data_IF_737373721362
#
_entry.id   IF_737373721362
#
_cell.length_a   1.000
_cell.length_b   1.000
_cell.length_c   1.000
_cell.angle_alpha   90.00
_cell.angle_beta   90.00
_cell.angle_gamma   90.00
#
_symmetry.space_group_name_H-M   'P 1'
#
loop_
_entity.id
_entity.type
_entity.pdbx_description
1 polymer ?
#
# COMPACT_ATOMS: atom_id res chain seq x y z
N UNK A 1 9.49 9.20 -4.26
CA UNK A 1 9.09 9.41 -2.67
C UNK A 1 10.51 8.76 -2.38
N UNK A 2 10.33 9.75 -0.68
CA UNK A 2 11.52 9.16 0.09
C UNK A 2 11.89 7.56 0.24
N UNK A 3 13.29 7.53 0.42
CA UNK A 3 13.51 5.85 0.51
C UNK A 3 12.86 5.40 1.51
N UNK A 4 11.57 4.37 1.69
CA UNK A 4 11.53 3.79 3.14
C UNK A 4 12.05 2.95 3.49
N UNK A 5 11.59 2.79 4.55
CA UNK A 5 11.97 1.29 5.80
C UNK A 5 10.59 0.00 5.48
N UNK A 6 11.11 -1.13 6.03
CA UNK A 6 10.18 -1.69 6.16
C UNK A 6 9.01 -0.94 7.62
N UNK A 7 9.58 -0.96 8.22
CA UNK A 7 8.41 -0.42 9.85
C UNK A 7 7.64 0.98 9.17
N UNK A 8 8.35 1.57 8.21
CA UNK A 8 7.91 2.73 7.76
C UNK A 8 5.91 2.29 6.80
N UNK A 9 6.93 1.58 5.90
CA UNK A 9 5.84 0.92 5.37
C UNK A 9 4.46 0.41 6.09
N UNK A 10 5.00 -0.87 6.97
CA UNK A 10 4.14 -1.46 7.83
C UNK A 10 2.93 -0.58 8.62
N UNK A 11 3.77 0.65 9.30
CA UNK A 11 2.96 1.90 9.48
C UNK A 11 2.15 2.67 8.65
N UNK A 12 2.19 2.86 8.07
CA UNK A 12 1.35 2.86 6.48
C UNK A 12 0.55 2.23 6.48
N UNK A 13 0.68 0.77 6.16
CA UNK A 13 -0.28 -0.20 5.77
C UNK A 13 -1.31 -0.67 7.34
N UNK A 14 -1.11 0.34 8.50
CA UNK A 14 -1.41 0.14 9.53
C UNK A 14 -1.30 -0.83 10.68
N UNK A 15 -0.28 -1.62 10.33
CA UNK A 15 0.66 -2.08 11.21
C UNK A 15 0.11 -3.74 10.88
N UNK A 16 -0.52 -3.93 9.72
CA UNK A 16 -0.79 -5.32 9.02
C UNK A 16 0.44 -6.14 8.72
N UNK A 17 0.44 -7.25 8.92
CA UNK A 17 1.27 -8.25 7.56
C UNK A 17 0.08 -9.46 7.18
N UNK A 18 0.16 -9.65 5.79
CA UNK A 18 1.48 -9.98 4.87
C UNK A 18 1.56 -8.74 4.34
N UNK A 19 3.02 -8.75 3.84
CA UNK A 19 3.04 -7.37 2.07
C UNK A 19 4.32 -7.93 1.76
N UNK A 20 4.49 -7.78 0.57
CA UNK A 20 5.34 -7.46 -0.28
C UNK A 20 6.23 -6.71 -0.50
N UNK A 21 7.50 -6.55 -0.41
CA UNK A 21 8.34 -5.49 -0.15
C UNK A 21 9.69 -5.71 -1.34
N UNK A 22 10.41 -4.68 -1.77
CA UNK A 22 11.34 -5.42 -2.42
C UNK A 22 12.65 -3.89 -1.96
N UNK A 23 13.91 -3.92 -2.64
CA UNK A 23 15.21 -3.10 -2.74
C UNK A 23 14.70 -2.05 -3.98
N UNK A 24 14.95 -1.07 -3.97
CA UNK A 24 15.22 -0.25 -4.99
C UNK A 24 15.84 -0.66 -6.09
N UNK A 25 16.18 -1.36 -7.24
CA UNK A 25 16.69 -1.24 -8.47
C UNK A 25 17.12 -3.05 -8.07
N UNK A 26 15.66 -3.65 -7.43
CA UNK A 26 16.15 -5.40 -7.52
C UNK A 26 14.78 -5.32 -8.29
N UNK A 27 14.81 -6.23 -9.23
CA UNK A 27 13.98 -6.74 -9.99
C UNK A 27 13.41 -8.57 -10.23
N UNK A 28 14.23 -9.20 -9.50
CA UNK A 28 14.01 -10.38 -9.64
C UNK A 28 13.76 -11.33 -8.10
N UNK A 29 14.39 -10.44 -7.01
CA UNK A 29 14.29 -10.23 -5.36
C UNK A 29 13.38 -9.52 -4.67
N UNK A 30 12.50 -10.05 -3.80
CA UNK A 30 11.10 -9.75 -3.30
C UNK A 30 11.44 -10.12 -1.77
N UNK A 31 10.60 -9.80 -0.90
CA UNK A 31 10.32 -10.37 0.50
C UNK A 31 9.05 -10.19 1.09
N UNK A 32 8.19 -11.77 0.91
CA UNK A 32 6.77 -11.97 1.76
C UNK A 32 7.29 -11.42 3.04
N UNK A 33 6.96 -10.05 3.68
CA UNK A 33 6.94 -9.83 5.26
C UNK A 33 5.75 -10.46 5.93
N UNK A 34 5.76 -11.53 6.73
CA UNK A 34 4.90 -11.96 7.65
C UNK A 34 4.70 -10.88 8.99
N UNK A 35 6.03 -11.12 9.41
CA UNK A 35 6.16 -10.82 10.85
C UNK A 35 6.90 -9.06 11.15
N UNK A 36 6.09 -8.48 12.02
CA UNK A 36 7.31 -7.25 12.46
C UNK A 36 7.00 -7.07 14.09
N UNK A 37 8.35 -7.07 14.55
CA UNK A 37 8.30 -6.77 15.95
C UNK A 37 9.08 -5.69 16.21
N UNK A 38 8.12 -4.77 16.39
CA UNK A 38 8.81 -3.01 16.62
C UNK A 38 9.89 -2.86 17.75
N UNK A 39 10.61 -2.20 17.98
CA UNK A 39 11.28 -2.04 18.93
C UNK A 39 11.74 -0.21 19.11
N UNK A 40 10.85 0.78 18.88
CA UNK A 40 10.71 1.63 19.11
C UNK A 40 10.23 2.42 17.47
N UNK A 41 11.33 2.83 16.78
CA UNK A 41 11.30 3.18 15.06
C UNK A 41 11.68 2.21 14.47
N UNK A 42 12.83 1.30 14.85
CA UNK A 42 12.49 -0.01 14.20
C UNK A 42 12.40 -0.87 14.52
N UNK A 43 13.11 -2.39 14.55
CA UNK A 43 12.45 -3.41 15.32
C UNK A 43 12.82 -4.54 14.38
N UNK A 44 12.63 -5.55 14.21
CA UNK A 44 13.45 -7.05 13.33
C UNK A 44 11.82 -7.37 12.81
N UNK A 45 12.03 -7.91 11.26
CA UNK A 45 11.44 -8.16 10.07
C UNK A 45 11.68 -9.08 10.08
N UNK A 46 10.87 -10.31 9.49
CA UNK A 46 10.71 -11.56 9.20
C UNK A 46 9.96 -12.40 8.19
N UNK A 47 10.20 -12.92 7.15
CA UNK A 47 9.86 -13.27 6.24
C UNK A 47 9.74 -14.08 5.41
N UNK A 48 9.46 -14.28 3.78
CA UNK A 48 9.87 -15.29 2.91
C UNK A 48 10.81 -15.00 1.59
N UNK A 49 11.75 -15.01 1.58
CA UNK A 49 12.23 -14.45 0.55
C UNK A 49 11.50 -14.92 -0.70
N UNK A 50 11.51 -14.15 -1.92
CA UNK A 50 10.76 -14.62 -2.99
C UNK A 50 11.83 -14.58 -4.19
N UNK A 51 11.57 -15.32 -5.18
CA UNK A 51 12.40 -15.36 -6.40
C UNK A 51 11.49 -14.90 -7.65
N UNK A 52 11.23 -13.96 -8.11
CA UNK A 52 10.54 -14.18 -9.33
C UNK A 52 9.03 -14.11 -8.64
N UNK A 53 8.85 -13.45 -7.41
CA UNK A 53 7.05 -13.90 -6.84
C UNK A 53 6.86 -14.94 -6.79
N UNK A 54 7.79 -16.01 -6.52
CA UNK A 54 7.75 -17.20 -6.00
C UNK A 54 9.23 -17.91 -4.96
N UNK A 55 8.10 -18.27 -3.80
CA UNK A 55 8.91 -19.00 -2.71
C UNK A 55 9.73 -20.39 -3.42
N UNK A 56 10.87 -20.25 -3.85
CA UNK A 56 11.62 -21.27 -4.11
C UNK A 56 11.65 -23.11 -3.67
N UNK A 57 11.32 -22.82 -2.28
CA UNK A 57 11.62 -24.11 -1.60
C UNK A 57 10.16 -24.85 -1.47
N UNK A 58 10.51 -26.08 -1.29
CA UNK A 58 8.97 -26.64 -0.91
C UNK A 58 8.65 -26.65 0.67
N UNK A 59 9.27 -26.09 1.40
CA UNK A 59 8.82 -26.18 2.72
C UNK A 59 9.74 -24.92 3.08
N UNK A 60 9.24 -23.49 2.86
CA UNK A 60 9.67 -22.11 3.27
C UNK A 60 9.76 -22.01 4.69
N UNK A 61 11.28 -21.90 5.31
CA UNK A 61 11.33 -20.98 6.46
C UNK A 61 11.38 -19.92 6.64
N UNK A 62 10.98 -19.32 7.58
CA UNK A 62 10.56 -18.01 7.50
C UNK A 62 11.96 -17.39 8.71
N UNK A 63 12.41 -16.37 7.99
CA UNK A 63 13.84 -15.95 8.03
C UNK A 63 13.85 -14.53 8.50
N UNK A 64 14.72 -13.83 9.03
CA UNK A 64 14.78 -12.39 9.30
C UNK A 64 15.25 -11.90 8.61
N UNK A 65 14.71 -10.69 8.05
CA UNK A 65 15.19 -9.58 6.89
C UNK A 65 16.34 -8.79 7.17
N UNK A 66 17.61 -8.92 6.34
CA UNK A 66 18.53 -8.13 6.80
C UNK A 66 18.41 -6.36 6.46
N UNK A 67 18.90 -5.55 6.89
CA UNK A 67 18.44 -4.23 7.01
C UNK A 67 17.55 -3.46 6.69
N UNK A 68 16.40 -4.14 7.00
CA UNK A 68 15.11 -3.73 7.49
C UNK A 68 14.34 -2.71 7.74
N UNK A 69 15.60 -1.86 8.55
CA UNK A 69 15.61 -0.35 9.20
C UNK A 69 16.28 0.34 8.46
N UNK A 70 17.20 -0.02 7.08
CA UNK A 70 17.50 0.90 6.38
C UNK A 70 16.80 1.47 5.45
N UNK A 71 16.29 2.54 4.79
CA UNK A 71 15.81 3.35 3.47
C UNK A 71 15.64 2.25 2.51
N UNK A 72 15.43 2.55 1.39
CA UNK A 72 15.44 2.23 0.09
C UNK A 72 15.01 0.86 0.09
N UNK A 73 13.97 0.47 1.08
CA UNK A 73 12.45 -0.68 0.48
C UNK A 73 11.35 0.16 -0.42
N UNK A 74 10.84 -0.11 -0.98
CA UNK A 74 9.14 0.10 -1.18
C UNK A 74 8.39 -1.14 -1.19
N UNK A 75 7.15 -0.91 -1.00
CA UNK A 75 6.31 -1.58 -0.87
C UNK A 75 6.15 -2.22 -2.36
N UNK A 76 5.51 -3.47 -2.58
CA UNK A 76 5.46 -4.25 -3.97
C UNK A 76 3.66 -4.32 -4.03
N UNK A 77 3.23 -5.12 -2.97
CA UNK A 77 1.86 -5.41 -2.97
C UNK A 77 1.62 -5.80 -1.12
N UNK A 78 0.44 -4.85 -0.87
CA UNK A 78 -0.25 -5.35 0.17
C UNK A 78 -1.24 -6.37 -0.11
N UNK A 79 -1.09 -7.68 0.76
CA UNK A 79 -1.62 -9.04 1.11
C UNK A 79 -2.39 -9.10 2.43
N UNK A 80 -2.73 -8.01 3.12
CA UNK A 80 -3.41 -8.12 3.85
C UNK A 80 -5.04 -8.84 4.11
N UNK A 81 -5.42 -9.24 5.08
CA UNK A 81 -6.36 -9.64 4.82
C UNK A 81 -7.22 -9.64 5.96
N UNK A 82 -7.22 -9.64 7.15
CA UNK A 82 -7.16 -9.23 8.66
C UNK A 82 -7.48 -7.92 8.31
N UNK A 83 -8.33 -7.43 7.32
CA UNK A 83 -8.62 -5.77 7.57
C UNK A 83 -9.15 -4.82 8.83
N UNK A 84 -9.65 -5.69 10.06
CA UNK A 84 -9.93 -5.40 11.16
C UNK A 84 -9.24 -4.95 11.77
N UNK A 85 -7.96 -5.64 12.12
CA UNK A 85 -6.62 -5.43 13.38
C UNK A 85 -5.99 -4.61 12.81
N UNK A 86 -6.20 -3.82 11.77
CA UNK A 86 -5.47 -2.41 11.32
C UNK A 86 -5.79 -1.67 12.12
N UNK A 87 -4.53 -0.60 12.34
CA UNK A 87 -4.12 -0.18 13.32
C UNK A 87 -3.74 1.71 12.52
N UNK A 88 -4.35 2.35 12.54
CA UNK A 88 -3.87 3.70 11.78
C UNK A 88 -3.99 4.76 12.95
N UNK A 89 -2.79 5.57 13.02
CA UNK A 89 -3.07 6.81 14.56
C UNK A 89 -2.52 7.75 13.57
N UNK A 90 -3.90 8.02 12.24
CA UNK A 90 -3.76 9.53 12.10
C UNK A 90 -5.31 10.20 12.58
N UNK A 91 -6.18 9.46 12.58
CA UNK A 91 -7.70 10.51 12.70
C UNK A 91 -8.11 10.00 13.91
N UNK A 92 -8.74 10.75 15.11
CA UNK A 92 -9.60 10.92 15.75
C UNK A 92 -10.99 10.45 15.62
N UNK A 93 -12.08 9.80 16.30
CA UNK A 93 -13.30 9.55 15.90
C UNK A 93 -14.31 11.52 15.25
N UNK A 94 -13.38 12.13 15.22
CA UNK A 94 -13.93 13.73 14.99
C UNK A 94 -13.35 14.06 13.71
N UNK A 95 -12.84 13.04 12.98
CA UNK A 95 -11.96 13.72 11.86
C UNK A 95 -11.04 14.42 11.93
N UNK A 96 -10.37 14.55 13.58
CA UNK A 96 -9.34 15.67 13.69
C UNK A 96 -7.98 14.79 13.51
N UNK A 97 -6.43 15.34 12.90
CA UNK A 97 -5.58 14.71 13.05
C UNK A 97 -5.28 14.49 14.84
N UNK A 98 -4.50 13.11 14.69
CA UNK A 98 -3.94 12.50 15.76
C UNK A 98 -2.08 13.77 15.99
N UNK A 99 -1.47 13.89 15.18
CA UNK A 99 0.11 14.14 14.60
C UNK A 99 0.18 15.29 13.83
N UNK A 100 0.95 15.65 14.04
CA UNK A 100 1.79 16.81 13.10
C UNK A 100 1.54 18.23 13.39
N UNK A 101 2.13 19.26 12.33
CA UNK A 101 1.53 20.82 12.66
C UNK A 101 0.60 21.37 13.16
N UNK A 102 -0.57 20.40 12.57
CA UNK A 102 -2.14 20.63 12.94
C UNK A 102 -2.95 19.61 13.73
N UNK A 103 -2.09 19.35 14.47
CA UNK A 103 -2.55 17.87 15.66
C UNK A 103 -3.75 18.98 16.60
N UNK A 104 -4.96 17.91 16.73
CA UNK A 104 -6.26 17.92 17.26
C UNK A 104 -7.06 19.34 16.33
N UNK A 105 -6.63 19.25 14.90
CA UNK A 105 -7.53 20.08 14.20
C UNK A 105 -8.53 19.16 13.41
N UNK A 106 -9.67 19.36 12.84
CA UNK A 106 -10.30 18.98 11.84
C UNK A 106 -9.28 19.11 10.46
N UNK A 107 -9.08 18.04 9.80
CA UNK A 107 -8.90 17.86 8.46
C UNK A 107 -9.25 18.74 7.43
N UNK A 108 -10.34 18.92 7.60
CA UNK A 108 -11.84 19.51 6.55
C UNK A 108 -11.31 21.22 6.89
N UNK A 109 -10.83 21.67 7.80
CA UNK A 109 -10.23 23.00 8.64
C UNK A 109 -9.13 23.20 7.65
N UNK A 110 -8.54 22.39 7.73
CA UNK A 110 -6.58 22.03 7.43
C UNK A 110 -6.74 22.28 6.06
N UNK A 111 -7.35 21.68 5.58
CA UNK A 111 -7.75 22.04 3.73
C UNK A 111 -8.11 23.12 3.26
N UNK A 112 -8.98 24.00 4.11
CA UNK A 112 -8.69 24.91 3.63
C UNK A 112 -8.05 25.73 3.81
N UNK A 113 -7.05 25.89 5.32
CA UNK A 113 -5.89 26.38 6.22
C UNK A 113 -5.16 26.01 5.06
N UNK A 114 -4.39 25.50 4.95
CA UNK A 114 -3.19 24.67 4.20
C UNK A 114 -2.95 23.48 3.54
N UNK A 115 -3.67 23.86 2.15
CA UNK A 115 -3.52 22.61 1.50
C UNK A 115 -2.67 22.02 1.21
N UNK A 116 -1.56 22.35 1.00
CA UNK A 116 -0.34 21.97 0.81
C UNK A 116 -0.31 20.60 1.91
N UNK A 117 -0.15 21.47 3.21
CA UNK A 117 0.28 20.11 4.09
C UNK A 117 -1.00 19.03 3.99
N UNK A 118 -2.45 19.52 3.53
CA UNK A 118 -3.08 18.27 3.66
C UNK A 118 -2.83 17.61 2.69
N UNK A 119 -2.72 17.68 1.41
CA UNK A 119 -1.94 16.89 0.38
C UNK A 119 -0.95 16.13 0.81
N UNK A 120 0.35 16.89 1.14
CA UNK A 120 1.10 16.11 2.06
C UNK A 120 0.52 14.79 2.55
N UNK A 121 -0.03 15.25 3.82
CA UNK A 121 -0.41 14.10 4.64
C UNK A 121 -1.24 12.98 4.03
N UNK A 122 -2.18 13.19 2.89
CA UNK A 122 -3.27 12.71 2.51
C UNK A 122 -2.06 11.43 0.94
N UNK A 123 -1.38 11.89 1.11
CA UNK A 123 0.11 11.08 0.18
C UNK A 123 1.11 10.15 1.27
N UNK A 124 1.13 10.82 2.40
CA UNK A 124 2.26 10.34 3.01
C UNK A 124 1.83 9.02 4.74
N UNK A 125 0.60 9.87 4.85
CA UNK A 125 0.33 9.17 6.58
C UNK A 125 -0.72 8.08 6.39
N UNK A 126 -0.38 7.02 6.63
CA UNK A 126 -1.25 5.63 6.86
C UNK A 126 -2.42 5.74 6.99
N UNK A 127 -3.20 5.22 6.42
CA UNK A 127 -4.93 5.47 6.67
C UNK A 127 -5.62 6.33 6.68
N UNK A 128 -5.09 7.82 6.20
CA UNK A 128 -5.45 8.88 6.32
C UNK A 128 -6.71 9.19 5.44
N UNK A 129 -6.37 8.38 3.93
CA UNK A 129 -7.15 8.61 2.33
C UNK A 129 -8.22 7.27 2.73
N UNK A 130 -7.59 6.23 3.21
CA UNK A 130 -8.19 5.02 3.60
C UNK A 130 -9.80 5.66 4.47
N UNK A 131 -9.20 6.47 5.93
CA UNK A 131 -10.25 6.60 6.93
C UNK A 131 -11.00 7.75 6.35
N UNK A 132 -10.60 8.52 5.93
CA UNK A 132 -11.60 9.54 5.14
C UNK A 132 -12.32 8.96 4.13
N UNK A 133 -11.84 8.14 2.84
CA UNK A 133 -13.02 7.45 2.37
C UNK A 133 -13.81 6.70 2.57
N UNK A 134 -13.94 6.01 3.50
CA UNK A 134 -14.89 4.89 4.67
C UNK A 134 -15.51 5.73 5.27
N UNK A 135 -15.37 7.03 6.03
CA UNK A 135 -16.57 7.81 6.68
C UNK A 135 -17.01 8.70 5.47
N UNK A 136 -16.44 9.00 4.06
CA UNK A 136 -17.69 9.94 3.48
C UNK A 136 -18.56 8.54 2.30
N UNK A 137 -18.16 7.55 1.91
CA UNK A 137 -19.13 6.83 1.39
C UNK A 137 -19.67 5.59 2.28
N UNK A 138 -19.62 6.06 3.34
CA UNK A 138 -20.45 4.92 4.40
C UNK A 138 -20.10 3.55 4.05
N UNK A 139 -18.75 2.67 3.61
CA UNK A 139 -18.38 1.69 3.46
C UNK A 139 -17.09 1.41 4.26
N UNK A 140 -17.09 -0.29 4.08
CA UNK A 140 -16.23 -0.71 5.33
C UNK A 140 -14.71 -1.34 4.64
N UNK A 141 -13.85 -1.32 5.50
CA UNK A 141 -12.56 -1.89 4.85
C UNK A 141 -12.67 -3.11 4.22
N UNK A 142 -13.77 -3.76 4.68
CA UNK A 142 -14.01 -5.49 3.93
C UNK A 142 -14.28 -4.87 2.58
N UNK A 143 -15.37 -3.84 2.27
CA UNK A 143 -15.83 -3.60 0.79
C UNK A 143 -14.76 -3.27 0.41
N UNK A 144 -13.94 -2.39 0.56
CA UNK A 144 -12.56 -1.93 -0.22
C UNK A 144 -11.69 -3.47 -0.76
N UNK A 145 -11.10 -3.97 0.37
CA UNK A 145 -10.37 -4.96 0.16
C UNK A 145 -11.30 -6.14 -0.72
N UNK A 146 -12.66 -6.22 -1.00
CA UNK A 146 -12.80 -6.76 -1.73
C UNK A 146 -12.74 -6.80 -3.13
N UNK A 147 -13.43 -5.26 -3.67
CA UNK A 147 -13.10 -4.64 -4.88
C UNK A 147 -11.70 -4.37 -4.98
N UNK A 148 -11.01 -4.39 -4.17
CA UNK A 148 -9.55 -4.74 -4.98
C UNK A 148 -8.87 -6.05 -5.33
N UNK A 149 -9.42 -7.08 -4.49
CA UNK A 149 -9.11 -8.36 -4.79
C UNK A 149 -9.75 -8.87 -6.19
N UNK A 150 -11.34 -8.27 -6.41
CA UNK A 150 -11.92 -8.44 -7.72
C UNK A 150 -11.16 -7.95 -8.61
N UNK A 151 -10.63 -6.63 -8.63
CA UNK A 151 -9.74 -6.13 -9.75
C UNK A 151 -8.53 -6.49 -9.94
N UNK A 152 -8.29 -7.14 -9.12
CA UNK A 152 -6.79 -7.64 -8.97
C UNK A 152 -6.43 -9.07 -9.65
N UNK A 153 -7.85 -9.68 -9.61
CA UNK A 153 -8.21 -11.11 -9.83
C UNK A 153 -8.19 -11.15 -11.24
N UNK A 154 -8.91 -10.21 -11.96
CA UNK A 154 -9.31 -9.81 -13.26
C UNK A 154 -8.42 -9.76 -14.47
N UNK A 155 -6.94 -9.08 -13.48
CA UNK A 155 -6.07 -8.91 -14.05
C UNK A 155 -4.81 -9.96 -15.07
N UNK A 156 -4.61 -9.47 -16.52
CA UNK A 156 -4.05 -10.71 -16.95
C UNK A 156 -2.35 -11.22 -16.72
N UNK A 157 -1.93 -10.10 -15.84
CA UNK A 157 -0.44 -10.17 -15.12
C UNK A 157 -0.17 -9.67 -13.72
N UNK A 158 1.12 -9.63 -13.03
CA UNK A 158 0.73 -10.32 -11.66
C UNK A 158 1.45 -8.72 -11.33
N UNK A 159 1.77 -8.72 -10.20
CA UNK A 159 2.64 -7.40 -9.54
C UNK A 159 3.93 -7.51 -9.54
N UNK A 160 4.61 -9.08 -9.91
CA UNK A 160 5.90 -9.55 -10.33
C UNK A 160 6.15 -9.12 -11.93
N UNK A 161 5.14 -9.32 -13.09
CA UNK A 161 5.08 -8.83 -13.88
C UNK A 161 5.17 -7.48 -13.93
N UNK A 162 4.51 -6.60 -13.31
CA UNK A 162 4.52 -5.54 -13.04
C UNK A 162 5.93 -4.21 -12.46
N UNK A 163 6.60 -5.14 -11.26
CA UNK A 163 8.05 -4.94 -11.01
C UNK A 163 9.35 -5.39 -12.06
N UNK A 164 8.78 -6.00 -13.26
CA UNK A 164 9.88 -6.03 -14.33
C UNK A 164 9.78 -5.63 -15.39
N UNK A 165 8.64 -4.58 -15.54
CA UNK A 165 8.25 -3.34 -16.81
C UNK A 165 8.78 -2.30 -16.50
N UNK A 166 8.84 -1.37 -17.57
CA UNK A 166 9.08 0.12 -17.04
C UNK A 166 8.01 0.90 -16.10
N UNK A 167 6.98 0.58 -16.02
CA UNK A 167 5.52 1.12 -15.22
C UNK A 167 6.50 2.07 -14.29
N UNK A 168 6.20 3.43 -13.87
CA UNK A 168 6.48 4.52 -13.22
C UNK A 168 5.93 4.48 -12.05
N UNK A 169 4.65 4.05 -11.94
CA UNK A 169 3.68 3.38 -10.33
C UNK A 169 3.87 2.49 -10.12
N UNK A 170 3.41 2.52 -8.73
CA UNK A 170 3.70 1.40 -8.24
C UNK A 170 2.09 0.63 -8.26
N UNK A 171 2.35 -0.83 -7.74
CA UNK A 171 1.48 -2.36 -8.56
C UNK A 171 -0.26 -1.33 -7.69
N UNK A 172 0.32 -1.90 -6.14
CA UNK A 172 -0.46 -1.68 -5.22
C UNK A 172 -1.00 0.06 -4.95
N UNK A 173 -0.43 0.70 -5.63
CA UNK A 173 -1.02 2.42 -5.61
C UNK A 173 -2.09 2.23 -6.14
N UNK A 174 -1.29 2.24 -8.03
CA UNK A 174 -2.35 2.02 -8.66
C UNK A 174 -4.27 1.14 -8.82
N UNK A 175 -3.92 0.04 -8.31
CA UNK A 175 -4.98 -0.87 -7.14
C UNK A 175 -5.88 0.01 -6.20
N UNK A 176 -5.11 0.60 -5.99
CA UNK A 176 -5.94 1.11 -4.86
C UNK A 176 -6.45 2.47 -5.22
N UNK A 177 -5.95 3.30 -5.82
CA UNK A 177 -7.03 4.80 -7.14
C UNK A 177 -8.40 3.86 -7.31
N UNK A 178 -7.77 2.80 -8.27
CA UNK A 178 -9.71 2.07 -8.73
C UNK A 178 -10.30 1.52 -7.75
N UNK A 179 -9.87 0.88 -6.91
CA UNK A 179 -10.89 0.58 -5.76
C UNK A 179 -11.48 1.52 -4.86
N UNK A 180 -11.50 2.85 -4.86
CA UNK A 180 -11.98 4.03 -4.50
C UNK A 180 -12.27 4.76 -5.47
N UNK A 181 -12.58 4.26 -6.86
CA UNK A 181 -13.39 4.87 -8.01
C UNK A 181 -14.62 3.50 -8.25
N UNK A 182 -14.15 2.43 -7.77
CA UNK A 182 -15.44 1.16 -8.29
C UNK A 182 -15.94 0.85 -7.01
N UNK A 183 -15.52 1.43 -5.76
CA UNK A 183 -16.31 1.77 -3.95
C UNK A 183 -17.49 2.57 -4.38
N UNK A 184 -16.91 4.01 -4.92
CA UNK A 184 -17.63 5.28 -5.06
C UNK A 184 -18.51 4.96 -6.25
N UNK A 185 -19.25 3.66 -7.08
CA UNK A 185 -19.93 3.72 -8.23
C UNK A 185 -19.54 5.00 -9.08
N UNK A 186 -18.05 5.35 -9.55
CA UNK A 186 -17.66 6.17 -10.66
C UNK A 186 -17.17 5.36 -11.83
N UNK A 187 -16.63 4.03 -11.85
CA UNK A 187 -16.14 3.27 -12.66
C UNK A 187 -16.88 1.63 -12.28
N UNK A 188 -17.05 0.75 -13.08
CA UNK A 188 -17.33 -0.61 -12.69
C UNK A 188 -15.74 -1.52 -12.77
N UNK A 189 -16.14 -2.53 -12.74
CA UNK A 189 -14.36 -3.25 -12.30
C UNK A 189 -14.28 -3.46 -14.05
N UNK A 190 -14.62 -3.97 -14.94
CA UNK A 190 -14.68 -4.21 -16.00
C UNK A 190 -13.71 -2.99 -16.76
N UNK A 191 -14.17 -1.74 -16.60
CA UNK A 191 -13.49 -0.57 -16.84
C UNK A 191 -12.07 -0.36 -16.22
N UNK A 192 -12.06 -0.60 -14.88
CA UNK A 192 -11.19 -0.53 -14.20
C UNK A 192 -9.74 -1.20 -14.34
N UNK A 193 -10.33 -2.57 -14.75
CA UNK A 193 -9.24 -4.03 -15.55
C UNK A 193 -8.61 -3.04 -16.89
N UNK A 194 -9.40 -2.86 -17.59
CA UNK A 194 -8.97 -2.51 -18.69
C UNK A 194 -8.12 -1.40 -18.92
N UNK A 195 -8.78 -0.37 -17.78
CA UNK A 195 -7.53 0.94 -17.43
C UNK A 195 -6.47 0.85 -17.37
N UNK A 196 -5.47 0.00 -16.06
CA UNK A 196 -4.90 -0.89 -15.93
C UNK A 196 -3.83 -1.58 -16.95
N UNK A 197 -4.65 -2.48 -17.62
CA UNK A 197 -3.86 -3.34 -19.08
C UNK A 197 -3.64 -2.40 -19.81
N UNK A 198 -4.31 -1.12 -20.15
CA UNK A 198 -4.18 -0.38 -21.61
C UNK A 198 -2.76 0.17 -20.59
N UNK A 199 -2.84 0.71 -19.40
CA UNK A 199 -1.60 1.16 -18.95
C UNK A 199 -0.27 0.25 -18.90
N UNK A 200 -0.58 -0.47 -18.50
CA UNK A 200 0.67 -1.57 -18.24
C UNK A 200 1.33 -1.58 -19.85
N UNK A 201 0.35 -2.26 -20.89
CA UNK A 201 0.92 -2.40 -22.15
C UNK A 201 1.45 -0.77 -22.69
N UNK A 202 0.65 0.23 -22.84
CA UNK A 202 1.70 1.44 -23.06
C UNK A 202 3.03 1.58 -22.58
N UNK A 203 3.08 1.20 -20.71
CA UNK A 203 4.63 1.55 -20.56
C UNK A 203 5.72 0.74 -21.13
N UNK A 204 4.93 -0.32 -21.82
CA UNK A 204 5.89 -1.19 -22.92
C UNK A 204 6.55 -0.81 -24.43
N UNK A 205 5.46 0.25 -24.16
CA UNK A 205 5.83 0.37 -26.03
C UNK A 205 6.67 1.96 -25.81
N UNK A 206 6.87 2.60 -24.86
CA UNK A 206 8.03 3.85 -24.53
C UNK A 206 9.23 3.04 -24.20
N UNK A 207 9.77 2.26 -24.76
CA UNK A 207 11.29 2.13 -25.18
C UNK A 207 12.09 3.20 -25.81
#
# INVERSE_FOLDING_TARGET
>A
MGSENIFDIWRFLGKGTPFIVRRNGWYHLSYKVTRVIPKGKYGEAFGYRLTDGKIEVDTPQEESIGCCGCGNWELIENLIEDVEALRWDCLDANNNLTFGKYKGMNVEEIKSKDEDYFKWAWANVGGLSETLFIRKYDVSLQDLLSIKRQIKAALNFTSDDWIKSPVKNNFDFILDQYKYACCAKQKDIATAVKEIEDYFEQSKTII
#
